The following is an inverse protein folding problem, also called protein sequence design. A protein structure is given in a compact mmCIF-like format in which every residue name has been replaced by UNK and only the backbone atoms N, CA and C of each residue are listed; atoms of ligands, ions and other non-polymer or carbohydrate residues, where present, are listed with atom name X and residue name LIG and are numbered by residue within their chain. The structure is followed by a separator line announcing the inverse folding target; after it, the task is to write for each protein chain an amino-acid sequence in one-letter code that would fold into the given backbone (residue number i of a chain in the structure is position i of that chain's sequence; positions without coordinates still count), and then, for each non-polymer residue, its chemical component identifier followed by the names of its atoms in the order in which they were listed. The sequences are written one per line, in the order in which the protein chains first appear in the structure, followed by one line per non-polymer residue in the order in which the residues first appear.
data_IF_926841172405
#
_entry.id   IF_926841172405
#
_cell.length_a   1.000
_cell.length_b   1.000
_cell.length_c   1.000
_cell.angle_alpha   90.00
_cell.angle_beta   90.00
_cell.angle_gamma   90.00
#
_symmetry.space_group_name_H-M   'P 1'
#
loop_
_entity.id
_entity.type
_entity.pdbx_description
1 polymer ?
#
# COMPACT_ATOMS: atom_id res chain seq x y z
N UNK A 1 6.59 -3.42 -2.94
CA UNK A 1 5.49 -3.16 -3.11
C UNK A 1 5.03 -2.19 -1.84
N UNK A 2 4.20 -1.66 -2.03
CA UNK A 2 3.51 -1.24 -0.43
C UNK A 2 2.66 0.68 -0.72
N UNK A 3 1.95 1.11 0.65
CA UNK A 3 2.74 0.76 1.55
C UNK A 3 1.42 -0.03 2.22
N UNK A 4 1.79 -1.35 3.00
CA UNK A 4 0.66 -2.05 3.68
C UNK A 4 0.74 -1.92 5.32
N UNK A 5 -0.48 -1.73 5.56
CA UNK A 5 -1.17 -1.09 6.98
C UNK A 5 -0.88 -2.53 8.39
N UNK A 6 0.41 -2.85 8.86
CA UNK A 6 0.12 -3.39 9.57
C UNK A 6 0.98 -3.10 10.47
N UNK A 7 0.89 -2.90 12.08
CA UNK A 7 1.31 -1.89 13.01
C UNK A 7 1.76 -3.48 13.82
N UNK A 8 1.61 -4.42 14.16
CA UNK A 8 2.21 -5.92 14.99
C UNK A 8 3.80 -5.84 13.90
N UNK A 9 3.79 -6.15 12.65
CA UNK A 9 4.72 -6.39 12.35
C UNK A 9 5.74 -5.63 12.21
N UNK A 10 5.24 -4.40 11.97
CA UNK A 10 6.15 -3.07 12.14
C UNK A 10 6.88 -3.66 13.42
N UNK A 11 6.28 -3.64 14.23
CA UNK A 11 6.63 -3.45 15.78
C UNK A 11 7.65 -4.89 15.85
N UNK A 12 7.08 -6.08 15.82
CA UNK A 12 8.14 -7.50 15.17
C UNK A 12 9.49 -6.92 15.19
N UNK A 13 9.42 -6.23 13.72
CA UNK A 13 10.64 -6.09 12.48
C UNK A 13 11.06 -5.04 13.36
N UNK A 14 11.21 -3.73 13.92
CA UNK A 14 11.64 -2.68 14.97
C UNK A 14 12.09 -3.67 16.07
N UNK A 15 11.99 -4.37 17.05
CA UNK A 15 12.43 -5.01 17.98
C UNK A 15 13.09 -5.80 17.22
N UNK A 16 13.18 -6.75 16.68
CA UNK A 16 14.35 -8.30 16.02
C UNK A 16 15.46 -6.92 15.19
N UNK A 17 15.13 -5.99 14.37
CA UNK A 17 16.35 -5.40 14.05
C UNK A 17 16.59 -5.46 12.10
N UNK A 18 17.20 -4.44 11.95
CA UNK A 18 18.02 -4.46 11.04
C UNK A 18 18.63 -6.04 10.67
N UNK A 19 18.73 -6.41 9.51
CA UNK A 19 19.39 -8.16 8.93
C UNK A 19 19.30 -8.95 9.41
N UNK A 20 17.69 -9.26 10.73
CA UNK A 20 17.36 -10.21 11.19
C UNK A 20 16.05 -11.02 9.92
N UNK A 21 16.42 -12.23 9.59
CA UNK A 21 15.61 -13.35 9.17
C UNK A 21 14.40 -14.02 9.63
N UNK A 22 13.01 -13.46 9.89
CA UNK A 22 11.66 -13.99 10.04
C UNK A 22 11.23 -14.70 9.02
N UNK A 23 10.39 -15.27 9.59
CA UNK A 23 8.74 -16.00 9.32
C UNK A 23 7.55 -14.91 9.70
N UNK A 24 7.45 -14.58 9.47
CA UNK A 24 6.48 -13.55 9.15
C UNK A 24 4.65 -13.77 8.58
N UNK A 25 3.52 -13.24 9.13
CA UNK A 25 2.42 -13.20 8.72
C UNK A 25 1.88 -12.13 8.09
N UNK A 26 1.91 -11.60 7.04
CA UNK A 26 1.59 -10.15 6.28
C UNK A 26 -0.33 -10.00 6.03
N UNK A 27 -0.06 -8.60 6.27
CA UNK A 27 -1.77 -8.19 6.06
C UNK A 27 -3.04 -8.93 6.38
N UNK A 28 -4.25 -8.69 5.84
CA UNK A 28 -5.32 -9.40 6.20
C UNK A 28 -5.78 -9.28 7.20
N UNK A 29 -5.17 -8.72 8.62
CA UNK A 29 -5.77 -8.57 9.50
C UNK A 29 -6.95 -7.26 10.11
N UNK A 30 -7.40 -6.81 8.69
CA UNK A 30 -8.59 -5.70 9.46
C UNK A 30 -9.69 -5.93 9.42
N UNK A 31 -10.10 -7.39 8.53
CA UNK A 31 -11.26 -8.40 8.44
C UNK A 31 -11.03 -8.42 6.83
N UNK A 32 -12.85 -9.16 5.98
CA UNK A 32 -13.02 -10.31 4.78
C UNK A 32 -12.43 -9.23 3.79
N UNK A 33 -12.12 -7.73 3.72
CA UNK A 33 -12.24 -7.08 2.58
C UNK A 33 -10.48 -6.80 2.52
N UNK A 34 -9.62 -7.58 3.36
CA UNK A 34 -8.54 -6.95 3.06
C UNK A 34 -7.68 -8.63 2.42
N UNK A 35 -8.52 -9.55 2.51
CA UNK A 35 -7.87 -10.65 1.87
C UNK A 35 -7.69 -11.56 2.71
N UNK A 36 -7.41 -12.62 2.75
CA UNK A 36 -6.14 -13.49 3.25
C UNK A 36 -4.88 -13.29 3.58
N UNK A 37 -4.19 -13.39 5.31
CA UNK A 37 -3.01 -13.17 5.41
C UNK A 37 -1.40 -14.11 4.41
N UNK A 38 -0.47 -13.50 4.34
CA UNK A 38 0.13 -14.01 3.22
C UNK A 38 1.45 -14.74 4.29
N UNK A 39 1.93 -15.57 4.28
CA UNK A 39 2.85 -16.27 5.54
C UNK A 39 4.28 -16.19 4.71
N UNK A 40 5.18 -15.34 4.66
CA UNK A 40 6.31 -15.05 4.19
C UNK A 40 7.56 -15.06 4.78
N UNK A 41 8.62 -15.82 4.44
CA UNK A 41 9.99 -15.93 4.94
C UNK A 41 10.76 -14.34 4.63
N UNK A 42 11.27 -13.05 5.49
CA UNK A 42 11.41 -12.31 4.99
C UNK A 42 13.19 -11.61 5.90
N UNK A 43 13.89 -10.72 5.14
CA UNK A 43 14.59 -9.96 6.16
C UNK A 43 14.78 -8.80 5.98
N UNK A 44 14.56 -8.27 7.73
CA UNK A 44 15.04 -6.89 7.71
C UNK A 44 15.96 -5.84 7.21
N UNK A 45 15.18 -4.98 6.16
CA UNK A 45 16.54 -4.59 5.48
C UNK A 45 16.50 -2.91 5.81
N UNK A 46 15.21 -2.70 6.25
CA UNK A 46 15.47 -1.05 7.12
C UNK A 46 14.73 -0.54 8.09
N UNK A 47 14.78 0.05 9.11
CA UNK A 47 13.49 0.43 9.76
C UNK A 47 14.03 2.12 10.21
N UNK A 48 12.93 2.59 9.89
CA UNK A 48 12.68 4.35 10.19
C UNK A 48 11.25 4.23 10.72
N UNK A 49 11.75 5.88 11.76
CA UNK A 49 10.40 6.00 12.63
C UNK A 49 9.97 7.67 12.00
N UNK A 50 8.95 7.45 12.11
CA UNK A 50 8.29 9.33 12.06
C UNK A 50 8.74 9.46 10.37
N UNK A 51 8.00 8.35 9.69
CA UNK A 51 8.05 8.76 7.95
C UNK A 51 7.46 9.72 7.55
N UNK A 52 7.22 10.33 6.80
CA UNK A 52 6.69 11.32 6.20
C UNK A 52 6.57 11.21 4.48
N UNK A 53 5.25 11.46 4.10
CA UNK A 53 5.66 11.48 2.28
C UNK A 53 4.99 13.48 1.88
N UNK A 54 5.28 13.16 0.70
CA UNK A 54 4.90 14.52 0.15
C UNK A 54 3.69 14.12 -0.69
N UNK A 55 3.14 14.99 -0.87
CA UNK A 55 1.66 15.19 -1.08
C UNK A 55 1.29 17.03 -1.63
N UNK A 56 1.19 17.58 -2.91
CA UNK A 56 1.26 18.80 -3.02
C UNK A 56 1.68 19.94 -2.42
N UNK A 57 2.76 19.72 -2.02
CA UNK A 57 3.90 20.56 -1.63
C UNK A 57 3.74 20.41 0.14
N UNK A 58 2.56 19.89 0.61
CA UNK A 58 2.33 19.60 2.29
C UNK A 58 3.15 17.72 2.35
N UNK A 59 3.13 17.37 4.16
CA UNK A 59 3.88 16.57 4.21
C UNK A 59 2.88 15.82 5.22
N UNK A 60 2.74 14.60 4.45
CA UNK A 60 2.00 13.79 5.23
C UNK A 60 2.33 12.48 5.78
N UNK A 61 1.90 12.25 7.53
CA UNK A 61 2.47 11.37 8.33
C UNK A 61 2.21 9.74 7.31
N UNK A 62 3.50 9.42 7.54
CA UNK A 62 2.95 7.82 7.19
C UNK A 62 3.43 6.26 8.70
N UNK A 63 3.76 7.29 9.48
CA UNK A 63 4.45 6.78 11.02
C UNK A 63 5.92 5.74 10.62
N UNK A 64 5.78 4.69 11.62
CA UNK A 64 6.88 4.02 11.57
C UNK A 64 6.90 3.19 10.67
N UNK A 65 8.05 2.82 9.42
CA UNK A 65 8.03 1.62 8.69
C UNK A 65 8.97 1.08 8.29
N UNK A 66 9.03 -0.41 8.15
CA UNK A 66 9.89 -1.19 7.47
C UNK A 66 10.38 -1.57 6.39
N UNK A 67 11.01 -1.76 5.43
CA UNK A 67 11.43 -2.31 4.29
C UNK A 67 11.85 -3.82 4.72
N UNK A 68 11.06 -4.61 4.08
CA UNK A 68 11.13 -6.21 4.13
C UNK A 68 11.30 -6.89 2.76
N UNK A 69 12.34 -7.57 2.28
CA UNK A 69 12.99 -8.62 1.50
C UNK A 69 12.46 -10.11 1.70
N UNK A 70 11.61 -10.82 0.77
CA UNK A 70 11.32 -11.92 0.53
C UNK A 70 12.53 -12.55 0.03
N UNK A 71 12.35 -14.05 0.11
CA UNK A 71 13.92 -15.18 -0.11
C UNK A 71 13.71 -14.86 -1.88
N UNK A 72 12.48 -14.57 -2.67
CA UNK A 72 12.10 -14.79 -3.62
C UNK A 72 12.17 -13.40 -4.57
N UNK A 73 13.13 -12.11 -3.38
CA UNK A 73 13.57 -10.86 -4.03
C UNK A 73 12.23 -10.26 -4.23
N UNK A 74 11.16 -10.24 -3.61
CA UNK A 74 10.02 -9.36 -3.25
C UNK A 74 10.51 -8.09 -2.32
N UNK A 75 10.15 -6.75 -2.50
CA UNK A 75 10.53 -5.84 -1.50
C UNK A 75 9.23 -5.36 -1.03
N UNK A 76 9.10 -5.27 0.23
CA UNK A 76 7.74 -4.75 0.56
C UNK A 76 8.07 -3.72 1.57
N UNK A 77 7.11 -2.38 1.82
CA UNK A 77 7.30 -1.80 2.38
C UNK A 77 6.07 -1.90 3.81
N UNK A 78 5.87 -1.69 4.99
CA UNK A 78 4.89 -1.87 5.93
C UNK A 78 5.38 -0.46 7.53
N UNK A 79 3.78 -0.36 7.39
CA UNK A 79 3.79 0.94 8.10
C UNK A 79 2.87 0.63 8.86
N UNK A 80 3.02 1.60 10.56
CA UNK A 80 1.85 0.97 11.64
C UNK A 80 0.98 2.18 11.57
N UNK A 81 1.00 3.52 10.57
CA UNK A 81 0.05 4.56 10.64
C UNK A 81 -0.44 4.25 9.00
N UNK A 82 -2.21 4.29 9.34
CA UNK A 82 -2.75 3.93 8.64
C UNK A 82 -2.85 5.08 7.59
N UNK A 83 -1.98 5.04 6.53
CA UNK A 83 -2.13 6.34 5.22
C UNK A 83 -1.79 5.37 3.73
N UNK A 84 -2.10 6.18 3.03
CA UNK A 84 -1.89 5.35 1.69
C UNK A 84 -0.49 5.98 1.11
N UNK A 85 -0.44 5.28 -0.14
CA UNK A 85 1.34 5.69 -1.23
C UNK A 85 0.78 7.16 -2.16
N UNK A 86 1.86 7.64 -1.84
CA UNK A 86 1.92 9.42 -2.20
C UNK A 86 2.85 9.54 -3.10
N UNK A 87 3.59 9.19 -2.69
CA UNK A 87 5.41 9.66 -2.92
C UNK A 87 6.29 8.51 -3.15
N UNK A 88 7.36 8.50 -4.09
CA UNK A 88 8.40 7.43 -4.29
C UNK A 88 8.90 7.65 -2.54
N UNK A 89 9.22 8.53 -2.42
CA UNK A 89 9.88 8.56 -0.81
C UNK A 89 9.40 7.98 0.08
N UNK A 90 7.83 7.41 0.47
CA UNK A 90 7.32 6.09 0.67
C UNK A 90 8.68 4.59 0.62
N UNK A 91 9.42 5.10 -0.57
CA UNK A 91 9.71 3.53 -0.77
C UNK A 91 11.76 4.33 -0.68
N UNK A 92 11.84 5.28 -1.43
CA UNK A 92 13.06 5.66 -1.11
C UNK A 92 13.98 5.98 0.10
N UNK A 93 13.33 6.77 0.93
CA UNK A 93 13.37 7.15 2.16
C UNK A 93 13.98 5.86 3.14
N UNK A 94 13.60 4.71 2.73
CA UNK A 94 14.61 3.40 3.52
C UNK A 94 15.70 2.56 2.73
N UNK A 95 15.83 3.58 1.39
CA UNK A 95 16.71 2.74 0.63
C UNK A 95 16.32 2.20 -0.37
N UNK A 96 15.37 1.67 -0.97
CA UNK A 96 14.99 1.30 -1.65
C UNK A 96 14.91 2.02 -3.43
N UNK A 97 16.18 1.79 -4.05
CA UNK A 97 16.64 1.69 -5.53
C UNK A 97 15.22 1.71 -6.14
N UNK A 98 14.37 2.43 -6.28
CA UNK A 98 12.92 1.91 -7.57
C UNK A 98 13.40 2.05 -8.87
N UNK A 99 14.59 2.61 -9.44
CA UNK A 99 15.08 2.61 -11.03
C UNK A 99 15.72 0.80 -10.71
N UNK A 100 16.01 0.07 -9.66
CA UNK A 100 16.80 -1.13 -10.51
C UNK A 100 15.68 -2.15 -10.44
N UNK A 101 14.16 -1.84 -9.55
CA UNK A 101 12.97 -2.46 -9.59
C UNK A 101 12.32 -2.50 -11.22
N UNK A 102 12.10 -3.99 -11.69
CA UNK A 102 10.85 -4.14 -12.45
C UNK A 102 9.54 -3.38 -12.65
N UNK A 103 8.64 -3.54 -11.57
CA UNK A 103 7.66 -3.06 -11.01
C UNK A 103 7.38 -2.24 -9.71
N UNK A 104 6.67 -1.24 -9.64
CA UNK A 104 6.52 -0.68 -8.25
C UNK A 104 4.96 -0.78 -8.28
N UNK A 105 4.33 -1.64 -7.19
CA UNK A 105 2.78 -1.68 -7.29
C UNK A 105 2.56 -0.71 -5.79
N UNK A 106 1.85 0.33 -5.75
CA UNK A 106 1.35 1.07 -5.18
C UNK A 106 0.13 1.08 -4.59
N UNK A 107 -0.40 1.13 -3.54
CA UNK A 107 -1.84 1.10 -3.05
C UNK A 107 -2.12 2.24 -2.72
N UNK A 108 -2.70 2.97 -4.04
CA UNK A 108 -3.29 4.51 -3.72
C UNK A 108 -4.07 4.82 -5.58
N UNK A 109 -5.10 5.53 -5.49
CA UNK A 109 -5.96 5.37 -6.61
C UNK A 109 -5.34 6.13 -7.78
N UNK A 110 -5.18 7.55 -6.91
CA UNK A 110 -4.57 8.47 -8.01
C UNK A 110 -3.56 9.22 -7.67
N UNK A 111 -3.48 9.92 -6.07
CA UNK A 111 -2.38 10.60 -5.58
C UNK A 111 -0.82 10.51 -5.51
N UNK A 112 -1.02 8.84 -5.76
CA UNK A 112 0.79 8.26 -6.08
C UNK A 112 1.22 9.12 -7.60
N UNK A 113 0.25 9.68 -8.45
CA UNK A 113 0.57 9.78 -10.05
C UNK A 113 1.14 10.89 -10.31
N UNK A 114 1.41 11.92 -9.57
CA UNK A 114 2.05 12.78 -9.71
C UNK A 114 3.65 12.75 -9.28
N UNK A 115 4.32 11.51 -8.14
CA UNK A 115 4.90 11.12 -7.86
C UNK A 115 5.80 10.58 -8.83
N UNK A 116 5.10 9.62 -9.06
CA UNK A 116 5.32 8.19 -9.81
C UNK A 116 5.96 8.40 -11.35
N UNK A 117 4.72 8.97 -12.04
CA UNK A 117 4.60 9.28 -13.30
C UNK A 117 5.83 9.87 -13.64
N UNK A 118 6.82 10.90 -13.38
CA UNK A 118 8.30 11.04 -13.84
C UNK A 118 9.34 10.22 -13.42
N UNK A 119 8.98 9.30 -12.93
CA UNK A 119 10.10 8.31 -12.87
C UNK A 119 9.71 6.61 -13.50
N UNK A 120 8.50 6.57 -14.07
CA UNK A 120 7.66 5.24 -14.32
C UNK A 120 7.75 5.36 -15.67
N UNK A 121 8.24 4.47 -16.96
CA UNK A 121 7.96 4.27 -17.98
C UNK A 121 6.78 3.65 -18.52
N UNK A 122 6.20 3.09 -17.88
CA UNK A 122 4.50 3.01 -17.99
C UNK A 122 3.72 3.00 -16.15
N UNK A 123 2.25 3.85 -16.52
CA UNK A 123 1.62 3.85 -15.36
C UNK A 123 0.09 2.67 -15.42
N UNK A 124 0.05 1.94 -14.89
CA UNK A 124 -1.44 0.50 -15.17
C UNK A 124 -1.64 0.70 -14.09
N UNK A 125 -3.22 0.61 -13.83
CA UNK A 125 -3.88 1.37 -13.29
C UNK A 125 -5.07 -0.27 -12.97
N UNK A 126 -4.57 -0.72 -11.94
CA UNK A 126 -5.35 -2.28 -12.10
C UNK A 126 -6.63 -2.29 -10.86
N UNK A 127 -7.37 -2.83 -11.08
CA UNK A 127 -8.87 -3.17 -10.40
C UNK A 127 -8.26 -4.79 -10.01
N UNK A 128 -8.41 -4.56 -8.26
CA UNK A 128 -8.05 -5.40 -7.13
C UNK A 128 -9.72 -5.88 -5.80
N UNK A 129 -9.55 -6.89 -5.68
CA UNK A 129 -10.54 -7.25 -4.75
C UNK A 129 -10.05 -6.31 -3.56
N UNK A 130 -11.26 -5.69 -3.03
CA UNK A 130 -11.00 -5.32 -1.29
C UNK A 130 -12.17 -4.28 -0.81
N UNK A 131 -11.95 -3.59 -0.05
CA UNK A 131 -13.01 -2.80 0.93
C UNK A 131 -13.28 -1.07 -0.22
N UNK A 132 -12.25 -1.35 -1.50
CA UNK A 132 -12.28 0.24 -2.34
C UNK A 132 -12.68 -0.24 -3.51
N UNK A 133 -13.73 -0.70 -4.42
CA UNK A 133 -14.16 -1.31 -5.97
C UNK A 133 -14.25 0.26 -6.43
N UNK A 134 -13.42 0.37 -7.91
CA UNK A 134 -13.72 0.95 -8.64
C UNK A 134 -14.92 0.61 -9.25
N UNK A 135 -15.30 -0.37 -9.02
CA UNK A 135 -16.77 -0.81 -9.47
C UNK A 135 -18.33 -0.29 -8.97
N UNK A 136 -18.99 1.13 -9.26
CA UNK A 136 -19.42 1.86 -8.23
C UNK A 136 -21.02 0.98 -8.56
N UNK A 137 -21.49 -0.01 -9.35
CA UNK A 137 -22.51 -0.74 -9.70
C UNK A 137 -22.58 -1.59 -8.94
N UNK A 138 -21.65 -2.45 -8.27
CA UNK A 138 -21.60 -3.42 -7.39
C UNK A 138 -21.67 -3.16 -5.68
N UNK A 139 -21.90 -1.80 -5.21
CA UNK A 139 -21.42 -1.56 -3.84
C UNK A 139 -22.86 -1.60 -3.29
N UNK A 140 -23.11 -2.34 -2.06
CA UNK A 140 -24.54 -2.46 -1.57
C UNK A 140 -24.63 -1.82 -0.39
N UNK A 141 -25.20 -0.43 -1.11
CA UNK A 141 -25.81 0.49 -0.25
C UNK A 141 -27.39 -0.06 0.37
N UNK A 142 -27.09 0.21 1.33
CA UNK A 142 -28.50 0.06 2.36
C UNK A 142 -29.19 1.22 2.55
N UNK A 143 -29.20 2.74 2.57
CA UNK A 143 -29.72 3.82 2.39
C UNK A 143 -29.37 4.77 1.28
N UNK A 144 -29.25 3.99 0.48
CA UNK A 144 -29.65 4.66 -1.34
C UNK A 144 -30.12 3.85 -2.02
N UNK A 145 -31.50 4.35 -2.69
CA UNK A 145 -31.63 3.43 -3.54
C UNK A 145 -30.57 3.45 -5.03
N UNK A 146 -30.98 2.15 -5.89
CA UNK A 146 -30.17 1.92 -7.09
C UNK A 146 -30.64 3.16 -8.51
N UNK A 147 -31.31 4.27 -7.93
CA UNK A 147 -30.76 5.15 -8.71
C UNK A 147 -29.89 5.95 -9.16
N UNK A 148 -28.99 5.69 -9.64
CA UNK A 148 -27.76 6.39 -9.61
C UNK A 148 -26.87 5.80 -10.40
N UNK A 149 -25.99 6.45 -11.45
CA UNK A 149 -25.48 6.40 -12.42
C UNK A 149 -23.67 6.33 -11.65
N UNK A 150 -22.92 4.84 -12.16
CA UNK A 150 -23.22 3.34 -13.07
C UNK A 150 -23.94 2.83 -12.68
N UNK A 151 -24.75 2.73 -11.61
CA UNK A 151 -25.58 1.46 -11.45
C UNK A 151 -26.77 1.52 -12.01
N UNK A 152 -27.88 2.62 -12.26
CA UNK A 152 -28.25 2.27 -13.77
C UNK A 152 -28.08 3.59 -14.68
N UNK A 153 -28.45 3.20 -15.43
CA UNK A 153 -27.48 3.54 -16.59
C UNK A 153 -28.63 5.68 -17.10
N UNK A 154 -29.49 5.73 -16.80
CA UNK A 154 -30.09 6.71 -16.25
C UNK A 154 -31.18 6.87 -15.52
N UNK A 155 -30.52 7.30 -13.99
CA UNK A 155 -31.34 7.50 -13.25
C UNK A 155 -32.86 8.00 -12.80
N UNK A 156 -33.00 9.15 -13.81
CA UNK A 156 -33.94 9.84 -13.90
C UNK A 156 -35.29 9.52 -15.06
N UNK A 157 -35.08 8.86 -15.55
CA UNK A 157 -36.20 7.74 -15.98
C UNK A 157 -36.91 6.95 -14.94
#
# INVERSE_FOLDING_TARGET
LGIYWDPVLVRMCTEAGVGTCMDVRLGGKLGKASGDPVDLRVTVRAVKNDMRQELGGSHMPMGNAVWLETDGGVHLVVNDLRSQTFHPSAFTDLGIDLGAMKAVVVKSSQHFYAGFAPIASEVIHMKGPGAITPDFTIIPFTKRDDRYWPKTENPFD
#
